data_IF_492133171958
#
_entry.id   IF_492133171958
#
_cell.length_a   1.000
_cell.length_b   1.000
_cell.length_c   1.000
_cell.angle_alpha   90.00
_cell.angle_beta   90.00
_cell.angle_gamma   90.00
#
_symmetry.space_group_name_H-M   'P 1'
#
loop_
_entity.id
_entity.type
_entity.pdbx_description
1 polymer ?
#
# COMPACT_ATOMS: atom_id res chain seq x y z
N UNK A 1 19.33 11.95 -10.04
CA UNK A 1 17.66 10.79 -10.25
C UNK A 1 17.38 10.36 -8.66
N UNK A 2 15.94 10.32 -7.95
CA UNK A 2 15.76 10.36 -6.76
C UNK A 2 16.02 8.97 -6.11
N UNK A 3 16.90 8.94 -5.12
CA UNK A 3 17.74 7.41 -4.66
C UNK A 3 16.22 6.32 -4.57
N UNK A 4 14.90 6.76 -4.35
CA UNK A 4 14.03 6.49 -3.76
C UNK A 4 13.76 5.13 -4.99
N UNK A 5 13.94 5.95 -6.31
CA UNK A 5 13.61 5.44 -7.59
C UNK A 5 14.70 4.51 -8.25
N UNK A 6 16.02 5.07 -7.90
CA UNK A 6 17.60 4.15 -8.06
C UNK A 6 17.17 2.47 -7.26
N UNK A 7 16.85 2.97 -5.67
CA UNK A 7 16.80 1.78 -4.95
C UNK A 7 15.38 1.07 -4.91
N UNK A 8 14.12 1.30 -5.83
CA UNK A 8 13.60 0.21 -6.20
C UNK A 8 14.01 -0.49 -7.25
N UNK A 9 14.60 -0.36 -8.47
CA UNK A 9 15.18 -0.72 -9.68
C UNK A 9 16.07 -1.71 -9.09
N UNK A 10 17.18 -1.22 -8.59
CA UNK A 10 17.98 -2.37 -7.61
C UNK A 10 17.54 -3.58 -6.94
N UNK A 11 16.44 -2.85 -6.17
CA UNK A 11 15.49 -3.91 -5.44
C UNK A 11 15.41 -5.13 -6.13
N UNK A 12 14.41 -4.33 -7.20
CA UNK A 12 13.57 -5.41 -8.64
C UNK A 12 14.71 -6.55 -8.92
N UNK A 13 15.89 -6.21 -8.99
CA UNK A 13 17.00 -6.97 -9.68
C UNK A 13 17.87 -8.00 -8.76
N UNK A 14 17.85 -7.27 -7.26
CA UNK A 14 18.92 -7.98 -6.31
C UNK A 14 17.78 -9.04 -5.56
N UNK A 15 16.58 -8.70 -5.34
CA UNK A 15 15.92 -9.35 -4.20
C UNK A 15 14.30 -9.72 -5.58
N UNK A 16 13.89 -9.82 -6.41
CA UNK A 16 13.07 -9.92 -7.28
C UNK A 16 12.03 -9.21 -6.85
N UNK A 17 10.44 -9.47 -7.88
CA UNK A 17 9.08 -9.00 -8.09
C UNK A 17 8.04 -9.59 -6.97
N UNK A 18 8.57 -10.63 -5.90
CA UNK A 18 7.84 -11.57 -5.12
C UNK A 18 8.62 -11.67 -4.02
N UNK A 19 9.18 -10.89 -3.39
CA UNK A 19 10.30 -10.42 -2.11
C UNK A 19 8.97 -10.37 -0.91
N UNK A 20 9.62 -11.12 0.16
CA UNK A 20 8.53 -10.77 0.95
C UNK A 20 8.73 -9.26 1.88
N UNK A 21 8.00 -8.86 2.76
CA UNK A 21 8.31 -7.09 3.14
C UNK A 21 9.52 -7.24 3.83
N UNK A 22 10.03 -7.61 4.57
CA UNK A 22 10.96 -7.56 5.25
C UNK A 22 12.51 -7.37 5.20
N UNK A 23 12.49 -8.27 3.89
CA UNK A 23 13.64 -7.97 2.92
C UNK A 23 13.66 -6.56 2.28
N UNK A 24 12.47 -6.25 1.54
CA UNK A 24 12.08 -5.23 0.71
C UNK A 24 12.35 -3.81 2.19
N UNK A 25 12.00 -4.12 3.36
CA UNK A 25 11.82 -3.02 4.50
C UNK A 25 13.33 -2.64 4.26
N UNK A 26 14.56 -3.87 4.66
CA UNK A 26 15.83 -3.34 5.09
C UNK A 26 17.06 -2.98 3.82
N UNK A 27 15.98 -3.15 2.91
CA UNK A 27 16.59 -2.06 1.81
C UNK A 27 16.14 -0.88 1.52
N UNK A 28 14.97 -1.14 1.61
CA UNK A 28 14.96 0.63 2.05
C UNK A 28 15.15 1.47 3.63
N UNK A 29 15.18 1.22 4.16
CA UNK A 29 15.74 1.60 5.74
C UNK A 29 17.12 1.82 5.77
N UNK A 30 17.88 1.65 4.68
CA UNK A 30 19.40 2.09 4.82
C UNK A 30 19.50 3.17 3.96
N UNK A 31 18.34 3.77 3.43
CA UNK A 31 18.61 4.97 2.17
C UNK A 31 17.67 6.66 3.48
N UNK A 32 18.14 7.43 2.61
CA UNK A 32 17.39 8.84 3.45
C UNK A 32 16.27 9.54 2.64
N UNK A 33 15.69 9.65 2.68
CA UNK A 33 14.60 10.26 1.58
C UNK A 33 13.50 11.11 2.72
N UNK A 34 12.81 11.85 2.09
CA UNK A 34 11.04 13.01 2.18
C UNK A 34 9.83 11.82 1.84
N UNK A 35 8.60 12.42 2.31
CA UNK A 35 7.53 12.11 1.96
C UNK A 35 7.21 12.32 0.69
N UNK A 36 8.22 13.57 0.24
CA UNK A 36 7.95 13.56 -1.51
C UNK A 36 8.50 13.29 -2.40
N UNK A 37 9.87 12.40 -1.74
CA UNK A 37 10.70 11.35 -2.66
C UNK A 37 9.57 10.18 -2.99
N UNK A 38 8.62 9.68 -1.93
CA UNK A 38 8.19 8.44 -1.84
C UNK A 38 6.64 8.82 -2.83
N UNK A 39 5.91 10.19 -3.02
CA UNK A 39 5.24 10.64 -4.06
C UNK A 39 5.81 10.52 -5.43
N UNK A 40 6.76 10.74 -5.64
CA UNK A 40 7.40 11.09 -6.80
C UNK A 40 7.46 8.99 -7.54
N UNK A 41 8.41 8.63 -6.69
CA UNK A 41 8.22 6.99 -6.62
C UNK A 41 6.73 6.26 -7.20
N UNK A 42 6.02 6.85 -6.14
CA UNK A 42 4.26 6.32 -6.81
C UNK A 42 4.13 7.22 -7.98
N UNK A 43 4.66 8.13 -8.57
CA UNK A 43 4.10 9.06 -10.04
C UNK A 43 5.40 8.14 -10.95
N UNK A 44 6.54 7.75 -10.44
CA UNK A 44 7.07 6.76 -11.36
C UNK A 44 6.81 5.36 -11.78
N UNK A 45 6.39 4.87 -10.84
CA UNK A 45 5.46 3.44 -10.78
C UNK A 45 4.07 3.67 -11.67
N UNK A 46 3.62 5.07 -11.85
CA UNK A 46 2.42 5.27 -12.57
C UNK A 46 2.58 5.44 -14.19
N UNK A 47 4.29 6.45 -14.05
CA UNK A 47 4.28 6.05 -15.61
C UNK A 47 5.32 5.00 -16.17
N UNK A 48 5.75 4.33 -15.74
CA UNK A 48 6.93 3.21 -15.99
C UNK A 48 5.61 2.09 -16.01
N UNK A 49 5.41 1.63 -17.68
CA UNK A 49 5.07 0.39 -18.06
C UNK A 49 5.50 -0.86 -17.61
N UNK A 50 6.97 -1.07 -17.38
CA UNK A 50 7.45 -2.03 -16.98
C UNK A 50 6.91 -2.64 -15.77
N UNK A 51 6.94 -1.44 -14.97
CA UNK A 51 7.24 -0.99 -12.85
C UNK A 51 5.17 -1.12 -13.08
N UNK A 52 4.87 -1.04 -14.11
CA UNK A 52 3.10 -1.31 -14.37
C UNK A 52 2.88 -2.86 -14.13
N UNK A 53 3.40 -3.26 -15.21
CA UNK A 53 3.25 -4.86 -15.32
C UNK A 53 4.30 -5.63 -13.76
N UNK A 54 5.34 -5.38 -13.48
CA UNK A 54 5.38 -5.91 -12.50
C UNK A 54 4.86 -5.61 -11.17
N UNK A 55 4.24 -4.46 -10.46
CA UNK A 55 3.37 -4.13 -9.70
C UNK A 55 1.90 -4.92 -9.72
N UNK A 56 1.27 -5.45 -10.77
CA UNK A 56 -0.09 -6.17 -10.64
C UNK A 56 -0.15 -7.83 -9.84
N UNK A 57 0.67 -8.52 -9.58
CA UNK A 57 1.24 -9.40 -8.57
C UNK A 57 0.91 -9.27 -7.11
N UNK A 58 -0.11 -10.74 -6.91
CA UNK A 58 -0.47 -10.08 -5.21
C UNK A 58 0.09 -10.99 -4.19
N UNK A 59 0.57 -10.24 -2.86
CA UNK A 59 1.44 -8.55 -2.90
C UNK A 59 2.37 -8.40 -3.98
N UNK A 60 2.84 -7.62 -4.37
CA UNK A 60 4.17 -6.98 -4.64
C UNK A 60 4.91 -6.63 -4.22
N UNK A 61 6.62 -7.14 -4.44
CA UNK A 61 7.56 -6.05 -4.00
C UNK A 61 7.53 -4.37 -4.22
N UNK A 62 6.83 -3.88 -5.19
CA UNK A 62 6.90 -2.65 -5.40
C UNK A 62 5.96 -2.01 -4.44
N UNK A 63 4.84 -2.78 -3.95
CA UNK A 63 3.88 -2.14 -3.31
C UNK A 63 4.66 -2.34 -1.56
N UNK A 64 5.05 -3.37 -1.17
CA UNK A 64 5.81 -3.33 -0.42
C UNK A 64 6.90 -2.57 0.05
N UNK A 65 7.43 -2.04 -0.87
CA UNK A 65 8.75 -1.28 -1.16
C UNK A 65 8.02 0.47 -1.01
N UNK A 66 7.08 1.29 -1.38
CA UNK A 66 6.46 1.82 -0.96
C UNK A 66 5.91 2.10 0.27
N UNK A 67 5.54 0.66 0.89
CA UNK A 67 4.98 0.88 2.23
C UNK A 67 5.97 0.56 3.40
N UNK A 68 6.68 0.39 2.91
CA UNK A 68 8.01 0.28 4.05
C UNK A 68 8.68 2.16 3.98
N UNK A 69 8.55 2.31 2.79
CA UNK A 69 9.01 3.87 2.85
C UNK A 69 8.06 4.27 3.77
N UNK A 70 6.95 4.28 3.15
CA UNK A 70 5.85 5.54 3.68
C UNK A 70 5.67 4.91 5.52
N UNK A 71 6.58 4.16 5.57
CA UNK A 71 6.00 3.49 7.08
C UNK A 71 7.38 4.54 7.54
N UNK A 72 8.80 4.29 7.33
CA UNK A 72 9.85 4.91 7.63
C UNK A 72 9.71 6.44 7.71
N UNK A 73 9.13 7.28 7.15
CA UNK A 73 8.44 8.52 7.46
C UNK A 73 7.46 8.80 8.02
N UNK A 74 6.40 7.79 8.30
CA UNK A 74 5.28 7.70 9.50
C UNK A 74 5.68 7.81 10.45
N UNK A 75 6.94 7.39 10.91
CA UNK A 75 7.48 7.17 12.53
C UNK A 75 8.31 8.50 12.91
N UNK A 76 8.24 9.70 12.02
CA UNK A 76 8.38 10.71 12.08
C UNK A 76 7.73 11.74 12.32
N UNK A 77 6.82 11.39 11.05
CA UNK A 77 5.65 12.92 10.54
C UNK A 77 4.53 12.40 10.90
N UNK A 78 4.12 11.56 11.18
CA UNK A 78 2.98 10.86 12.21
C UNK A 78 1.66 10.81 10.91
N UNK A 79 1.35 11.20 9.36
CA UNK A 79 0.78 11.30 8.80
C UNK A 79 1.71 11.25 7.20
N UNK A 80 1.14 10.54 6.04
CA UNK A 80 1.72 9.73 4.92
C UNK A 80 0.81 10.44 4.18
N UNK A 81 0.54 11.01 3.31
CA UNK A 81 -0.75 11.52 2.15
C UNK A 81 -0.33 10.56 1.28
N UNK A 82 -0.50 9.69 0.37
CA UNK A 82 0.08 9.38 -1.53
C UNK A 82 -0.84 9.43 -2.04
N UNK A 83 -0.66 10.21 -2.94
CA UNK A 83 -1.81 10.40 -4.61
C UNK A 83 -1.84 8.67 -5.34
N UNK A 84 -2.53 8.52 -5.19
CA UNK A 84 -2.54 7.28 -5.91
C UNK A 84 -3.08 7.09 -7.19
N UNK A 85 -4.22 8.64 -7.46
CA UNK A 85 -4.92 8.45 -8.57
C UNK A 85 -4.56 8.01 -10.05
N UNK A 86 -3.36 8.42 -10.59
CA UNK A 86 -2.60 8.45 -11.94
C UNK A 86 -1.97 6.77 -12.21
N UNK A 87 -2.09 6.12 -11.22
CA UNK A 87 -2.16 4.75 -11.35
C UNK A 87 -3.33 4.18 -11.93
N UNK A 88 -2.88 3.67 -13.27
CA UNK A 88 -3.69 2.60 -14.03
C UNK A 88 -4.49 1.33 -13.27
N UNK A 89 -3.53 0.99 -12.42
CA UNK A 89 -3.69 -0.55 -11.36
C UNK A 89 -3.67 0.19 -10.23
N UNK A 90 -3.78 -0.96 -9.22
CA UNK A 90 -3.74 -0.94 -7.60
C UNK A 90 -2.42 -1.37 -7.51
N UNK A 91 -1.72 -0.74 -6.10
CA UNK A 91 -0.77 -1.50 -5.54
C UNK A 91 -1.29 -2.43 -4.51
N UNK A 92 -0.93 -3.70 -5.13
CA UNK A 92 -1.82 -4.86 -4.28
C UNK A 92 -0.88 -4.83 -2.47
N UNK A 93 -1.26 -4.90 -1.97
CA UNK A 93 -0.20 -5.04 -0.32
C UNK A 93 -0.01 -3.70 -0.12
N UNK A 94 -0.55 -2.28 -0.47
CA UNK A 94 -0.13 -0.77 0.35
C UNK A 94 -0.67 -0.93 1.43
N UNK A 95 0.37 0.23 2.28
CA UNK A 95 0.31 -0.08 3.82
C UNK A 95 0.69 -1.83 4.56
N UNK A 96 1.32 -2.40 3.77
CA UNK A 96 1.95 -3.87 4.78
C UNK A 96 2.59 -3.08 5.61
N UNK A 97 2.49 -4.39 7.11
CA UNK A 97 2.75 -4.48 8.41
C UNK A 97 3.16 -3.09 8.89
N UNK A 98 1.97 -2.20 8.59
CA UNK A 98 1.77 -1.04 9.02
C UNK A 98 2.16 -0.64 10.88
N UNK A 99 2.35 0.09 11.74
CA UNK A 99 2.52 0.34 12.84
C UNK A 99 2.11 1.10 13.30
N UNK A 100 2.51 2.65 12.79
CA UNK A 100 2.49 3.63 13.81
C UNK A 100 2.27 4.83 13.03
N UNK A 101 1.25 5.84 12.94
CA UNK A 101 0.91 7.18 12.01
C UNK A 101 -0.41 7.23 11.13
N UNK A 102 -0.39 7.55 10.63
CA UNK A 102 -1.68 7.31 9.45
C UNK A 102 -1.36 7.34 8.22
N UNK A 103 -1.69 6.61 7.32
CA UNK A 103 -1.43 6.38 5.87
C UNK A 103 -2.91 6.72 4.85
N UNK A 104 -3.01 8.01 4.76
CA UNK A 104 -4.21 8.20 3.77
C UNK A 104 -3.81 8.21 2.09
N UNK A 105 -4.61 7.46 1.42
CA UNK A 105 -4.43 6.72 0.13
C UNK A 105 -5.64 7.45 -0.46
N UNK A 106 -5.01 8.74 -1.73
CA UNK A 106 -6.16 9.48 -2.89
C UNK A 106 -6.01 8.69 -3.52
N UNK A 107 -7.26 8.22 -4.08
CA UNK A 107 -7.60 7.23 -5.61
C UNK A 107 -8.85 7.57 -5.91
N UNK A 108 -8.94 7.29 -7.51
CA UNK A 108 -10.28 7.56 -8.37
C UNK A 108 -10.69 6.70 -8.07
N UNK A 109 -12.61 6.36 -8.03
CA UNK A 109 -13.60 5.90 -7.90
C UNK A 109 -14.37 4.59 -8.53
N UNK A 110 -14.20 5.02 -9.99
CA UNK A 110 -15.33 4.71 -10.85
C UNK A 110 -15.42 3.27 -11.49
N UNK A 111 -14.24 2.25 -10.69
CA UNK A 111 -14.27 0.96 -11.81
C UNK A 111 -14.36 -0.33 -10.89
N UNK A 112 -15.37 -0.69 -10.03
CA UNK A 112 -15.25 -1.90 -9.23
C UNK A 112 -14.57 -3.33 -9.58
N UNK A 113 -13.27 -3.24 -10.08
CA UNK A 113 -12.90 -3.61 -10.02
C UNK A 113 -11.52 -3.73 -9.91
N UNK A 114 -10.58 -2.75 -9.05
CA UNK A 114 -9.12 -2.57 -9.24
C UNK A 114 -9.02 -1.38 -7.46
N UNK A 115 -10.01 -2.58 -6.75
CA UNK A 115 -10.16 -2.08 -5.40
C UNK A 115 -8.44 -2.31 -4.59
N UNK A 116 -7.94 -2.12 -4.10
CA UNK A 116 -6.62 -2.17 -3.43
C UNK A 116 -7.15 -3.20 -2.79
N UNK A 117 -6.11 -4.56 -3.28
CA UNK A 117 -6.14 -5.75 -2.70
C UNK A 117 -5.30 -5.75 -1.40
N UNK A 118 -5.03 -6.54 -0.36
CA UNK A 118 -4.01 -6.62 0.61
C UNK A 118 -3.84 -5.52 1.63
N UNK A 119 -4.35 -4.36 1.43
CA UNK A 119 -4.07 -2.87 2.04
C UNK A 119 -4.24 -3.05 4.01
N UNK A 120 -3.34 -2.89 3.89
CA UNK A 120 -2.67 -2.87 5.66
C UNK A 120 -2.42 -4.82 6.02
N UNK A 121 -2.15 -5.31 4.98
CA UNK A 121 -2.07 -6.91 5.75
C UNK A 121 -1.03 -6.97 6.43
N UNK A 122 -0.90 -7.48 7.60
CA UNK A 122 -0.27 -7.61 8.76
C UNK A 122 -0.27 -6.54 9.46
N UNK A 123 -1.19 -5.51 9.40
CA UNK A 123 -0.92 -4.11 10.54
C UNK A 123 -1.24 -4.70 12.05
N UNK A 124 0.25 -3.72 12.44
CA UNK A 124 0.02 -4.39 14.11
C UNK A 124 -0.33 -2.87 14.86
N UNK A 125 -0.79 -1.85 14.05
CA UNK A 125 -0.87 -0.31 14.84
C UNK A 125 -1.08 0.67 13.74
N UNK A 126 -1.53 1.83 14.05
CA UNK A 126 -1.67 2.81 13.39
C UNK A 126 -2.86 2.79 12.84
N UNK A 127 -3.21 3.87 11.86
CA UNK A 127 -4.24 4.13 10.84
C UNK A 127 -4.00 3.67 9.55
N UNK A 128 -4.93 3.52 8.48
CA UNK A 128 -4.62 3.89 6.77
C UNK A 128 -6.16 4.07 6.23
N UNK A 129 -5.84 5.19 6.12
CA UNK A 129 -7.64 5.89 5.50
C UNK A 129 -7.42 5.61 3.54
N UNK A 130 -8.48 5.25 3.46
CA UNK A 130 -8.71 5.20 1.67
C UNK A 130 -9.78 5.74 1.11
N UNK A 131 -9.40 6.94 0.74
CA UNK A 131 -10.45 8.01 0.05
C UNK A 131 -10.69 7.77 -1.27
N UNK A 132 -11.36 6.25 -0.97
CA UNK A 132 -12.23 5.08 -2.42
C UNK A 132 -12.52 4.04 -1.99
N UNK A 133 -12.46 3.18 -3.00
CA UNK A 133 -12.99 1.98 -2.96
C UNK A 133 -11.56 1.34 -2.35
N UNK A 134 -11.58 0.16 -1.43
CA UNK A 134 -10.79 -1.05 -0.79
C UNK A 134 -11.16 -2.36 -1.11
N UNK A 135 -10.13 -3.16 -1.48
CA UNK A 135 -10.24 -4.34 -1.91
C UNK A 135 -10.22 -5.51 -1.13
N UNK A 136 -10.71 -6.80 -1.77
CA UNK A 136 -10.33 -8.30 -1.18
C UNK A 136 -9.00 -8.18 -0.28
N UNK A 137 -9.35 -9.52 0.68
CA UNK A 137 -8.22 -8.90 1.60
C UNK A 137 -7.62 -8.17 2.23
N UNK A 138 -8.23 -7.20 2.12
CA UNK A 138 -8.38 -5.79 3.02
C UNK A 138 -8.13 -6.40 4.76
N UNK A 139 -7.08 -5.92 5.09
CA UNK A 139 -6.46 -5.85 6.66
C UNK A 139 -6.03 -7.71 7.04
N UNK A 140 -5.81 -8.57 5.64
CA UNK A 140 -5.41 -9.82 6.26
C UNK A 140 -4.25 -9.97 6.82
N UNK A 141 -4.36 -10.84 8.16
CA UNK A 141 -3.70 -11.39 9.04
C UNK A 141 -2.93 -9.89 10.21
N UNK A 142 -3.91 -8.84 10.33
CA UNK A 142 -3.63 -7.67 10.76
C UNK A 142 -4.31 -8.13 12.43
N UNK A 143 -3.37 -7.65 12.77
CA UNK A 143 -3.23 -8.09 14.60
C UNK A 143 -3.52 -6.59 15.37
N UNK A 144 -3.79 -5.25 14.87
CA UNK A 144 -4.21 -3.87 14.89
C UNK A 144 -4.33 -2.75 13.91
N UNK A 145 -4.32 -2.16 14.69
CA UNK A 145 -4.62 -0.62 14.11
C UNK A 145 -5.82 -0.39 13.22
N UNK A 146 -6.22 0.57 12.71
CA UNK A 146 -7.38 0.94 12.20
C UNK A 146 -7.39 1.44 10.61
N UNK A 147 -8.16 0.40 9.65
CA UNK A 147 -8.33 0.66 8.36
C UNK A 147 -9.73 1.73 8.04
N UNK A 148 -10.00 2.61 7.37
CA UNK A 148 -11.16 3.23 7.36
C UNK A 148 -11.20 3.86 5.88
N UNK A 149 -12.29 3.39 5.53
CA UNK A 149 -12.92 3.07 3.51
C UNK A 149 -14.03 3.80 3.53
N UNK A 150 -13.47 5.17 2.62
CA UNK A 150 -14.55 6.31 2.85
C UNK A 150 -15.78 5.77 1.33
N UNK A 151 -15.68 5.10 1.13
CA UNK A 151 -16.40 4.66 0.10
C UNK A 151 -16.45 2.91 -0.17
N UNK A 152 -16.67 2.51 -1.02
CA UNK A 152 -17.16 0.71 -0.87
C UNK A 152 -15.92 -0.24 -0.97
N UNK A 153 -16.50 -1.45 0.05
CA UNK A 153 -15.51 -2.46 -0.39
C UNK A 153 -15.67 -3.36 -1.78
N UNK A 154 -14.63 -3.60 -2.30
CA UNK A 154 -14.73 -5.02 -3.72
C UNK A 154 -14.74 -6.32 -3.20
N UNK A 155 -15.44 -7.26 -3.54
CA UNK A 155 -15.43 -8.32 -3.05
C UNK A 155 -14.49 -9.11 -4.26
N UNK A 156 -13.90 -10.22 -4.58
CA UNK A 156 -13.82 -11.15 -4.99
C UNK A 156 -13.88 -13.01 -4.65
N UNK A 157 -14.71 -13.01 -4.99
CA UNK A 157 -15.52 -14.58 -4.83
C UNK A 157 -16.33 -14.99 -3.22
N UNK A 158 -16.24 -13.73 -2.73
CA UNK A 158 -17.06 -13.82 -1.91
C UNK A 158 -16.23 -13.36 -0.46
N UNK A 159 -14.85 -13.18 -0.78
CA UNK A 159 -13.65 -12.31 0.24
C UNK A 159 -13.99 -10.86 0.04
N UNK A 160 -14.73 -10.28 0.92
CA UNK A 160 -14.54 -8.74 1.28
C UNK A 160 -13.33 -8.02 2.19
N UNK A 161 -13.57 -8.32 3.75
CA UNK A 161 -12.44 -8.00 4.25
C UNK A 161 -12.04 -9.42 5.51
N UNK A 162 -10.58 -9.68 5.65
CA UNK A 162 -10.17 -10.34 6.41
C UNK A 162 -9.63 -10.12 7.75
N UNK A 163 -10.07 -9.61 8.77
CA UNK A 163 -9.42 -9.39 9.93
C UNK A 163 -8.80 -10.59 10.43
N UNK A 164 -7.66 -11.50 10.91
CA UNK A 164 -7.30 -12.59 10.70
C UNK A 164 -7.25 -12.78 12.46
N UNK A 165 -6.98 -12.24 12.72
CA UNK A 165 -5.99 -11.75 14.66
C UNK A 165 -6.36 -10.53 15.32
N UNK A 166 -7.04 -9.10 14.80
CA UNK A 166 -7.43 -8.50 15.66
C UNK A 166 -7.48 -7.18 14.27
N UNK A 167 -7.23 -5.71 15.23
CA UNK A 167 -7.55 -4.32 14.48
C UNK A 167 -9.29 -4.04 14.60
N UNK A 168 -9.74 -3.00 13.74
CA UNK A 168 -10.29 -2.54 12.92
C UNK A 168 -10.50 -2.08 11.58
N UNK A 169 -11.71 -2.49 10.60
CA UNK A 169 -12.02 -2.08 9.60
C UNK A 169 -13.46 -0.89 10.20
N UNK A 170 -13.78 -0.39 9.65
CA UNK A 170 -14.68 1.10 9.33
C UNK A 170 -15.07 1.16 7.67
N UNK A 171 -16.21 0.97 7.86
CA UNK A 171 -16.50 1.45 5.99
C UNK A 171 -17.69 2.34 6.23
N UNK A 172 -17.66 3.53 5.24
CA UNK A 172 -18.78 4.37 5.24
C UNK A 172 -19.76 4.47 4.38
N UNK A 173 -19.89 3.49 3.61
CA UNK A 173 -20.86 3.75 2.70
C UNK A 173 -21.62 1.95 2.34
N UNK A 174 -22.83 1.77 2.55
CA UNK A 174 -23.34 0.34 2.88
C UNK A 174 -22.93 -0.32 1.15
N UNK A 175 -23.33 -1.78 1.96
CA UNK A 175 -23.33 -2.74 0.16
C UNK A 175 -23.81 -2.75 0.03
N UNK A 176 -24.41 -2.62 -1.63
CA UNK A 176 -25.14 -3.11 -2.75
C UNK A 176 -24.56 -4.34 -3.23
#
# INVERSE_FOLDING_TARGET
>A
MNKLKQGLESALQEIGVNSDYFTVKDFVYQMSFSASDIQELVNYVACNNDLKEKAKQHPSTISFYISAAAQKIAEKERIIELDIRNLERNLPGIGAVWRTGKLKLITNDESVLKALGYIGMCMKGGEIEVNGNAGYFTGTSSTGGKIHVTKNMVSTNGVKAKLTYGGQIVIKQDFD
#
